data_IF_824810357242
#
_entry.id   IF_824810357242
#
_cell.length_a   1.000
_cell.length_b   1.000
_cell.length_c   1.000
_cell.angle_alpha   90.00
_cell.angle_beta   90.00
_cell.angle_gamma   90.00
#
_symmetry.space_group_name_H-M   'P 1'
#
loop_
_entity.id
_entity.type
_entity.pdbx_description
1 polymer ?
#
# COMPACT_ATOMS: atom_id res chain seq x y z
N UNK A 1 -7.87 -21.22 17.58
CA UNK A 1 -7.48 -21.63 16.30
C UNK A 1 -8.84 -22.53 16.13
N UNK A 2 -9.71 -23.21 15.01
CA UNK A 2 -10.65 -23.82 14.99
C UNK A 2 -10.09 -25.33 14.43
N UNK A 3 -9.43 -25.24 13.99
CA UNK A 3 -8.87 -26.56 13.40
C UNK A 3 -6.96 -26.95 14.18
N UNK A 4 -7.35 -28.41 14.25
CA UNK A 4 -6.16 -29.29 15.78
C UNK A 4 -5.31 -29.51 14.71
N UNK A 5 -5.20 -29.39 13.20
CA UNK A 5 -3.54 -30.10 12.78
C UNK A 5 -3.60 -28.37 11.83
N UNK A 6 -2.07 -28.19 11.11
CA UNK A 6 -1.74 -27.30 10.31
C UNK A 6 -1.97 -27.98 8.72
N UNK A 7 -2.02 -29.20 8.77
CA UNK A 7 -2.93 -29.95 6.96
C UNK A 7 -3.90 -30.26 7.10
N UNK A 8 -4.90 -29.61 7.72
CA UNK A 8 -6.53 -29.53 7.75
C UNK A 8 -6.86 -28.36 7.75
N UNK A 9 -5.89 -27.58 8.69
CA UNK A 9 -5.86 -26.07 7.92
C UNK A 9 -5.91 -25.59 6.65
N UNK A 10 -4.59 -26.15 6.21
CA UNK A 10 -4.05 -26.06 4.89
C UNK A 10 -5.24 -26.08 3.91
N UNK A 11 -5.85 -27.70 4.22
CA UNK A 11 -6.84 -27.92 3.53
C UNK A 11 -7.83 -27.14 2.73
N UNK A 12 -9.00 -26.90 4.56
CA UNK A 12 -9.34 -26.23 4.63
C UNK A 12 -9.42 -24.61 3.32
N UNK A 13 -8.31 -23.92 4.08
CA UNK A 13 -7.73 -22.66 3.27
C UNK A 13 -7.60 -22.57 1.83
N UNK A 14 -6.60 -23.21 1.48
CA UNK A 14 -7.06 -23.71 -0.35
C UNK A 14 -8.00 -23.75 -0.71
N UNK A 15 -9.12 -24.50 -0.59
CA UNK A 15 -10.09 -24.83 -0.76
C UNK A 15 -11.42 -22.93 -0.99
N UNK A 16 -10.75 -22.41 0.45
CA UNK A 16 -11.86 -21.45 0.92
C UNK A 16 -10.68 -20.20 -0.38
N UNK A 17 -10.15 -20.47 -0.47
CA UNK A 17 -9.13 -19.09 -2.04
C UNK A 17 -9.46 -19.40 -2.74
N UNK A 18 -9.96 -21.00 -3.17
CA UNK A 18 -10.59 -21.09 -4.79
C UNK A 18 -11.67 -20.88 -4.57
N UNK A 19 -12.48 -20.65 -3.91
CA UNK A 19 -13.88 -20.52 -3.89
C UNK A 19 -13.80 -19.02 -3.80
N UNK A 20 -13.32 -18.23 -3.22
CA UNK A 20 -12.80 -16.71 -3.27
C UNK A 20 -12.39 -16.29 -4.44
N UNK A 21 -11.53 -16.50 -5.17
CA UNK A 21 -11.17 -16.66 -6.61
C UNK A 21 -11.66 -16.93 -7.23
N UNK A 22 -12.97 -17.60 -7.47
CA UNK A 22 -14.02 -18.18 -8.23
C UNK A 22 -15.37 -16.36 -8.46
N UNK A 23 -15.57 -16.26 -6.94
CA UNK A 23 -16.39 -15.31 -6.53
C UNK A 23 -15.65 -14.23 -6.83
N UNK A 24 -14.89 -13.72 -6.77
CA UNK A 24 -14.46 -12.35 -6.77
C UNK A 24 -13.59 -11.71 -8.61
N UNK A 25 -12.90 -13.26 -9.14
CA UNK A 25 -11.87 -13.09 -10.41
C UNK A 25 -10.68 -12.66 -9.94
N UNK A 26 -10.64 -12.56 -8.37
CA UNK A 26 -9.13 -12.65 -7.90
C UNK A 26 -8.10 -13.71 -8.03
N UNK A 27 -6.86 -13.18 -8.70
CA UNK A 27 -6.42 -14.75 -8.79
C UNK A 27 -5.89 -14.75 -7.61
N UNK A 28 -5.61 -16.27 -7.52
CA UNK A 28 -5.24 -17.06 -5.84
C UNK A 28 -3.97 -16.97 -5.61
N UNK A 29 -3.26 -16.79 -6.37
CA UNK A 29 -1.49 -16.17 -5.81
C UNK A 29 -1.58 -14.51 -5.00
N UNK A 30 -2.68 -13.52 -5.67
CA UNK A 30 -2.90 -12.46 -4.84
C UNK A 30 -3.74 -12.90 -3.78
N UNK A 31 -4.73 -13.89 -3.18
CA UNK A 31 -4.93 -13.93 -2.40
C UNK A 31 -3.99 -14.95 -1.47
N UNK A 32 -3.74 -15.40 -1.64
CA UNK A 32 -2.43 -16.40 -0.96
C UNK A 32 -1.66 -15.10 -0.37
N UNK A 33 -0.91 -14.02 -1.28
CA UNK A 33 -0.71 -12.96 -0.22
C UNK A 33 -1.24 -12.29 0.79
N UNK A 34 -2.46 -12.17 0.45
CA UNK A 34 -3.31 -11.06 1.43
C UNK A 34 -3.27 -11.73 2.38
N UNK A 35 -3.73 -12.90 2.54
CA UNK A 35 -3.39 -14.42 3.76
C UNK A 35 -1.97 -13.95 4.44
N UNK A 36 -1.09 -14.23 3.66
CA UNK A 36 0.48 -14.25 4.73
C UNK A 36 0.47 -12.97 5.03
N UNK A 37 0.47 -11.20 4.36
CA UNK A 37 0.30 -10.08 4.85
C UNK A 37 0.09 -9.65 5.98
N UNK A 38 -2.02 -10.68 6.26
CA UNK A 38 -2.12 -10.26 7.08
C UNK A 38 -1.64 -11.19 8.59
N UNK A 39 -1.56 -12.14 8.42
CA UNK A 39 -0.55 -13.49 9.38
C UNK A 39 0.45 -12.55 9.79
N UNK A 40 1.37 -12.01 9.28
CA UNK A 40 2.73 -11.74 9.62
C UNK A 40 2.61 -10.15 10.22
N UNK A 41 1.52 -8.92 9.57
CA UNK A 41 1.27 -7.99 10.28
C UNK A 41 1.07 -8.35 11.56
N UNK A 42 -0.04 -9.17 11.76
CA UNK A 42 -0.44 -9.71 13.17
C UNK A 42 0.78 -9.92 13.99
N UNK A 43 2.13 -10.55 13.42
CA UNK A 43 3.26 -10.74 14.17
C UNK A 43 3.81 -9.24 14.75
N UNK A 44 3.74 -8.28 14.32
CA UNK A 44 4.64 -7.45 13.64
C UNK A 44 3.55 -6.37 15.11
N UNK A 45 2.37 -6.59 15.10
CA UNK A 45 1.52 -5.45 15.78
C UNK A 45 1.86 -5.85 17.21
N UNK A 46 1.48 -7.35 17.61
CA UNK A 46 2.57 -7.72 18.96
C UNK A 46 3.64 -7.58 19.31
N UNK A 47 4.56 -7.21 18.45
CA UNK A 47 6.28 -7.73 18.62
C UNK A 47 6.29 -5.82 18.88
N UNK A 48 6.18 -5.06 17.87
CA UNK A 48 6.25 -3.89 17.97
C UNK A 48 5.08 -2.89 17.77
N UNK A 49 4.49 -2.56 19.40
CA UNK A 49 3.32 -1.70 18.74
C UNK A 49 3.30 -0.08 18.40
N UNK A 50 2.93 0.51 17.57
CA UNK A 50 3.24 2.05 17.37
C UNK A 50 4.50 1.97 16.52
N UNK A 51 6.04 1.50 16.29
CA UNK A 51 6.99 1.43 15.65
C UNK A 51 6.78 1.82 14.23
N UNK A 52 5.60 1.58 13.81
CA UNK A 52 5.80 1.49 12.27
C UNK A 52 4.03 1.88 11.57
N UNK A 53 4.52 2.26 10.71
CA UNK A 53 2.95 2.95 9.70
C UNK A 53 2.80 1.76 8.59
N UNK A 54 1.90 1.18 8.29
CA UNK A 54 1.67 0.52 6.68
C UNK A 54 1.54 1.49 5.93
N UNK A 55 1.92 1.31 4.64
CA UNK A 55 2.02 2.30 3.66
C UNK A 55 1.56 1.80 2.26
N UNK A 56 2.46 2.08 0.94
CA UNK A 56 2.02 1.87 -0.42
C UNK A 56 0.53 1.08 -1.01
N UNK A 57 0.72 -0.08 -1.21
CA UNK A 57 -0.82 -0.63 -2.01
C UNK A 57 -1.49 -1.39 -1.35
N UNK A 58 -0.67 -1.87 0.06
CA UNK A 58 -1.16 -3.12 0.96
C UNK A 58 -2.18 -1.83 2.12
N UNK A 59 -1.60 -1.00 2.23
CA UNK A 59 -2.37 0.21 3.17
C UNK A 59 -3.45 0.21 2.34
N UNK A 60 -3.83 0.46 0.79
CA UNK A 60 -5.34 0.94 0.07
C UNK A 60 -5.54 -0.33 0.31
N UNK A 61 -5.22 -1.74 -0.33
CA UNK A 61 -5.75 -2.79 -0.42
C UNK A 61 -6.95 -3.22 1.04
N UNK A 62 -6.44 -3.28 2.22
CA UNK A 62 -7.17 -2.66 3.31
C UNK A 62 -7.98 -1.81 3.50
N UNK A 63 -7.70 -0.50 2.84
CA UNK A 63 -8.60 0.68 3.48
C UNK A 63 -9.74 0.98 2.14
N UNK A 64 -9.67 0.42 0.79
CA UNK A 64 -10.56 0.76 0.17
C UNK A 64 -11.71 -0.96 -0.10
N UNK A 65 -12.75 -0.92 -0.18
CA UNK A 65 -13.71 -1.50 -0.45
C UNK A 65 -13.75 -1.84 -2.11
N UNK A 66 -12.93 -2.07 -2.53
CA UNK A 66 -12.82 -2.39 -3.91
C UNK A 66 -11.96 -2.77 -4.86
N UNK A 67 -11.52 -3.31 -5.81
CA UNK A 67 -10.15 -3.94 -6.21
C UNK A 67 -9.39 -2.98 -6.70
N UNK A 68 -8.22 -3.45 -5.40
CA UNK A 68 -6.71 -2.60 -5.86
C UNK A 68 -5.82 -3.44 -6.69
N UNK A 69 -4.82 -2.54 -7.21
CA UNK A 69 -3.91 -3.05 -7.72
C UNK A 69 -2.89 -4.13 -6.76
N UNK A 70 -2.27 -5.59 -7.44
CA UNK A 70 -1.44 -6.09 -6.62
C UNK A 70 -0.87 -5.97 -6.27
N UNK A 71 0.02 -5.96 -5.14
CA UNK A 71 1.37 -5.75 -4.24
C UNK A 71 2.08 -7.06 -4.14
N UNK A 72 3.18 -7.34 -4.24
CA UNK A 72 4.26 -8.09 -3.69
C UNK A 72 4.89 -7.73 -2.52
N UNK A 73 5.05 -6.69 -1.89
CA UNK A 73 5.55 -6.48 -0.81
C UNK A 73 4.47 -5.59 0.40
N UNK A 74 5.26 -5.94 1.35
CA UNK A 74 4.51 -5.18 2.67
C UNK A 74 5.71 -3.66 2.66
N UNK A 75 4.98 -2.73 2.69
CA UNK A 75 5.82 -1.25 3.05
C UNK A 75 5.56 -0.23 4.18
N UNK A 76 6.38 -0.25 4.79
CA UNK A 76 6.36 0.48 6.38
C UNK A 76 7.44 1.21 6.81
N UNK A 77 6.94 2.51 7.30
CA UNK A 77 7.06 3.80 7.57
C UNK A 77 7.58 3.78 8.67
N UNK A 78 8.95 3.89 9.37
CA UNK A 78 9.20 3.95 10.74
C UNK A 78 10.12 5.01 11.13
N UNK A 79 9.42 5.59 12.84
CA UNK A 79 10.32 6.64 12.88
C UNK A 79 11.52 5.90 13.95
N UNK A 80 12.09 5.09 14.48
CA UNK A 80 13.09 5.05 14.54
C UNK A 80 14.14 4.16 14.02
N UNK A 81 15.19 3.22 14.17
CA UNK A 81 16.00 3.29 13.26
C UNK A 81 16.44 1.74 12.74
N UNK A 82 17.36 1.65 11.54
CA UNK A 82 17.35 0.04 10.94
C UNK A 82 17.79 -1.27 12.49
N UNK A 83 18.39 -0.86 13.12
CA UNK A 83 19.08 -1.92 14.46
C UNK A 83 17.18 -2.17 14.82
N UNK A 84 16.76 -1.56 15.37
CA UNK A 84 15.58 -1.55 15.62
C UNK A 84 14.23 -2.79 14.75
N UNK A 85 14.40 -1.93 13.56
CA UNK A 85 13.94 -2.87 12.68
C UNK A 85 14.17 -4.14 12.27
N UNK A 86 15.04 -4.61 12.06
CA UNK A 86 15.99 -5.68 12.28
C UNK A 86 15.55 -6.85 13.05
N UNK A 87 15.77 -6.00 14.61
CA UNK A 87 15.15 -6.93 15.92
C UNK A 87 13.67 -7.31 15.95
N UNK A 88 13.10 -6.50 14.94
CA UNK A 88 11.66 -6.32 15.46
C UNK A 88 11.09 -7.51 14.12
N UNK A 89 11.76 -7.39 13.40
CA UNK A 89 11.38 -8.35 12.25
C UNK A 89 12.19 -9.69 12.62
N UNK A 90 13.22 -9.98 13.65
CA UNK A 90 13.63 -11.04 13.99
C UNK A 90 12.56 -11.70 15.33
N UNK A 91 11.99 -10.99 15.77
CA UNK A 91 11.39 -11.32 17.02
C UNK A 91 9.77 -11.96 16.60
N UNK A 92 9.32 -11.12 15.19
CA UNK A 92 8.40 -11.37 14.60
C UNK A 92 8.27 -12.79 13.90
N UNK A 93 9.45 -13.04 13.27
CA UNK A 93 9.62 -14.35 12.70
C UNK A 93 9.83 -15.85 13.82
N UNK A 94 10.08 -15.40 14.73
CA UNK A 94 10.24 -16.71 16.11
C UNK A 94 8.97 -16.57 16.39
N UNK A 95 7.99 -15.40 16.69
CA UNK A 95 6.39 -15.47 17.39
C UNK A 95 5.79 -16.50 16.87
N UNK A 96 5.62 -17.76 18.06
CA UNK A 96 4.39 -18.12 17.55
C UNK A 96 3.27 -18.15 17.74
N UNK A 97 2.30 -17.95 16.57
CA UNK A 97 0.50 -18.19 16.93
C UNK A 97 -0.03 -19.61 17.15
N UNK A 98 -1.20 -19.44 17.31
CA UNK A 98 -2.26 -20.54 16.61
C UNK A 98 -2.69 -20.35 15.49
N UNK A 99 -1.98 -20.55 14.58
CA UNK A 99 -2.20 -20.35 12.76
C UNK A 99 -1.70 -21.12 12.52
N UNK A 100 -0.38 -21.62 13.01
CA UNK A 100 -0.07 -22.70 11.95
C UNK A 100 1.22 -22.42 11.16
N UNK A 101 1.16 -21.21 10.93
CA UNK A 101 1.97 -20.55 10.08
C UNK A 101 3.33 -20.54 10.35
N UNK A 102 4.19 -20.41 9.94
CA UNK A 102 5.54 -19.89 10.45
C UNK A 102 6.51 -18.93 9.26
N UNK A 103 7.21 -18.28 9.92
CA UNK A 103 8.10 -17.29 8.79
C UNK A 103 9.88 -17.36 9.22
N UNK A 104 10.27 -17.21 7.99
CA UNK A 104 11.37 -16.92 7.80
C UNK A 104 11.57 -15.80 7.12
N UNK A 105 12.30 -14.48 7.95
CA UNK A 105 13.20 -13.47 7.12
C UNK A 105 14.24 -13.58 6.77
N UNK A 106 14.93 -12.79 5.84
CA UNK A 106 16.05 -13.08 5.70
C UNK A 106 16.56 -11.59 4.89
N UNK A 107 17.65 -10.42 5.46
CA UNK A 107 17.84 -9.05 4.77
C UNK A 107 18.39 -9.42 3.70
N UNK A 108 18.01 -8.64 2.47
CA UNK A 108 18.62 -8.24 1.43
C UNK A 108 20.12 -7.45 1.62
N UNK A 109 21.61 -8.05 1.06
CA UNK A 109 22.40 -7.64 1.27
C UNK A 109 22.84 -6.11 0.23
N UNK A 110 21.83 -6.00 -0.43
CA UNK A 110 21.41 -4.58 -1.76
C UNK A 110 19.83 -4.37 -1.92
N UNK A 111 20.06 -3.15 -0.87
CA UNK A 111 18.92 -2.47 -1.44
C UNK A 111 19.75 -1.15 -2.51
N UNK A 112 19.46 -1.37 -3.73
CA UNK A 112 19.51 -0.96 -4.62
C UNK A 112 18.43 -0.52 -5.62
N UNK A 113 17.39 0.25 -4.38
CA UNK A 113 16.03 0.47 -4.86
C UNK A 113 16.00 2.17 -5.66
N UNK A 114 15.82 2.61 -6.87
CA UNK A 114 16.05 3.47 -7.47
C UNK A 114 15.40 5.28 -6.54
N UNK A 115 14.53 4.53 -5.02
CA UNK A 115 14.26 5.39 -4.32
C UNK A 115 15.25 5.39 -3.15
N UNK A 116 16.04 6.30 -3.11
CA UNK A 116 17.21 7.15 -2.84
C UNK A 116 16.55 7.09 -1.27
N UNK A 117 15.86 6.74 -0.45
CA UNK A 117 15.41 6.87 1.24
C UNK A 117 15.97 5.27 1.54
N UNK A 118 16.62 5.49 2.40
CA UNK A 118 17.01 4.55 3.31
C UNK A 118 15.80 3.61 3.65
N UNK A 119 16.02 2.52 3.76
CA UNK A 119 15.07 1.15 3.47
C UNK A 119 16.03 0.33 3.72
N UNK A 120 15.74 -0.47 4.73
CA UNK A 120 15.70 -2.15 4.79
C UNK A 120 14.67 -2.94 4.00
N UNK A 121 15.40 -3.73 3.35
CA UNK A 121 14.40 -4.86 2.77
C UNK A 121 14.46 -6.67 3.34
N UNK A 122 13.46 -7.08 3.77
CA UNK A 122 13.54 -8.34 4.09
C UNK A 122 12.99 -9.37 2.97
N UNK A 123 13.11 -10.41 2.97
CA UNK A 123 12.86 -11.19 2.11
C UNK A 123 12.38 -12.55 2.94
N UNK A 124 10.69 -12.47 3.02
CA UNK A 124 10.14 -13.27 3.73
C UNK A 124 9.82 -14.38 3.63
N UNK A 125 9.38 -15.88 3.83
CA UNK A 125 8.65 -16.63 3.36
C UNK A 125 7.84 -17.27 4.59
N UNK A 126 6.99 -17.68 4.37
CA UNK A 126 5.89 -18.52 4.62
C UNK A 126 5.25 -19.45 4.67
N UNK A 127 5.39 -20.46 5.58
CA UNK A 127 5.39 -22.30 5.20
C UNK A 127 3.88 -21.97 6.16
N UNK A 128 3.21 -23.27 5.75
CA UNK A 128 1.90 -23.98 6.44
C UNK A 128 2.18 -25.76 6.31
N UNK A 129 2.16 -26.27 7.63
CA UNK A 129 2.04 -27.90 7.37
C UNK A 129 3.52 -28.33 6.76
N UNK A 130 4.52 -27.36 7.09
CA UNK A 130 6.16 -28.03 6.19
C UNK A 130 6.45 -27.57 5.45
N UNK A 131 5.55 -26.48 4.43
CA UNK A 131 5.73 -26.47 2.79
C UNK A 131 5.51 -24.78 2.80
N UNK A 132 6.17 -24.64 1.92
CA UNK A 132 6.34 -23.07 1.49
C UNK A 132 4.66 -23.11 1.06
N UNK A 133 4.13 -21.95 1.27
CA UNK A 133 2.59 -21.03 0.89
C UNK A 133 2.79 -20.60 0.27
N UNK A 134 3.40 -19.14 0.44
CA UNK A 134 3.81 -18.13 -0.36
C UNK A 134 4.89 -17.37 0.41
N UNK A 135 5.53 -16.23 -0.78
CA UNK A 135 6.81 -15.39 -0.73
C UNK A 135 6.45 -14.36 -0.73
N UNK A 136 7.07 -13.08 -0.39
CA UNK A 136 7.03 -11.81 -0.41
C UNK A 136 8.38 -10.55 0.25
N UNK A 137 8.29 -9.54 0.38
CA UNK A 137 8.92 -9.15 0.61
C UNK A 137 8.84 -8.31 1.87
N UNK A 138 9.50 -7.20 2.98
CA UNK A 138 9.00 -6.15 3.61
C UNK A 138 9.91 -5.00 3.39
N UNK A 139 9.05 -3.96 3.09
CA UNK A 139 10.50 -3.01 3.28
C UNK A 139 10.12 -1.51 4.29
N UNK A 140 11.02 -1.30 5.11
CA UNK A 140 11.10 -0.69 6.15
C UNK A 140 11.61 0.87 5.56
N UNK A 141 10.91 1.76 5.61
CA UNK A 141 11.65 3.20 5.30
C UNK A 141 11.67 3.78 6.49
N UNK A 142 12.79 4.71 6.44
CA UNK A 142 12.82 5.36 7.41
C UNK A 142 13.26 6.66 7.05
N UNK A 143 13.03 7.43 6.08
CA UNK A 143 13.75 8.94 5.55
C UNK A 143 12.23 9.90 6.09
N UNK A 144 11.25 9.71 5.76
CA UNK A 144 10.07 10.52 5.76
C UNK A 144 9.73 10.63 7.59
N UNK A 145 9.57 11.74 8.04
CA UNK A 145 9.33 12.07 9.57
C UNK A 145 7.60 11.77 9.47
N UNK A 146 7.59 10.64 10.36
CA UNK A 146 6.11 10.86 10.64
C UNK A 146 5.80 11.48 11.62
N UNK A 147 4.72 12.95 11.17
CA UNK A 147 4.66 14.11 12.08
C UNK A 147 3.25 14.17 11.51
N UNK A 148 2.44 12.96 11.62
CA UNK A 148 1.15 13.29 11.48
C UNK A 148 0.25 12.04 12.23
N UNK A 149 -0.86 12.17 12.59
CA UNK A 149 -1.22 10.65 13.39
C UNK A 149 -1.64 9.46 12.45
N UNK A 150 -1.35 8.15 12.62
CA UNK A 150 -1.42 7.53 11.75
C UNK A 150 -3.08 7.00 12.00
N UNK A 151 -4.06 6.67 10.70
CA UNK A 151 -5.09 5.96 10.22
C UNK A 151 -5.39 4.59 11.12
N UNK A 152 -6.76 3.89 11.84
CA UNK A 152 -6.26 3.14 12.05
C UNK A 152 -7.29 2.48 11.07
N UNK A 153 -6.79 1.19 10.38
CA UNK A 153 -7.23 0.37 9.11
C UNK A 153 -7.71 -1.24 9.54
N UNK A 154 -8.35 -1.95 9.34
CA UNK A 154 -8.36 -2.97 9.43
C UNK A 154 -7.99 -4.49 8.58
N UNK A 155 -7.89 -5.44 8.89
CA UNK A 155 -7.66 -6.56 8.14
C UNK A 155 -8.65 -7.37 7.82
N UNK A 156 -8.99 -8.29 6.89
CA UNK A 156 -9.89 -8.52 6.34
C UNK A 156 -11.18 -9.57 7.46
N UNK A 157 -12.00 -10.11 7.22
CA UNK A 157 -12.25 -10.78 7.84
C UNK A 157 -12.10 -12.88 7.40
N UNK A 158 -11.86 -12.30 6.27
CA UNK A 158 -11.36 -13.50 5.45
C UNK A 158 -11.41 -15.13 6.25
N UNK A 159 -10.37 -14.75 7.36
CA UNK A 159 -9.54 -15.74 7.71
C UNK A 159 -10.35 -16.15 9.33
N UNK A 160 -11.75 -15.39 9.39
CA UNK A 160 -12.86 -15.79 10.45
C UNK A 160 -13.04 -17.06 10.88
N UNK A 161 -13.40 -18.09 9.56
CA UNK A 161 -13.60 -19.40 9.56
C UNK A 161 -12.76 -20.22 10.62
N UNK A 162 -11.38 -19.81 10.67
CA UNK A 162 -10.40 -20.36 10.77
C UNK A 162 -10.44 -20.23 12.94
N UNK A 163 -11.31 -18.70 13.27
CA UNK A 163 -11.40 -18.29 14.45
C UNK A 163 -10.24 -17.24 14.63
N UNK A 164 -9.68 -16.60 13.62
CA UNK A 164 -8.76 -15.40 13.31
C UNK A 164 -9.94 -14.63 12.72
N UNK A 165 -9.45 -13.54 13.75
CA UNK A 165 -10.53 -12.30 13.69
C UNK A 165 -9.48 -11.28 12.83
N UNK A 166 -10.21 -9.70 12.56
CA UNK A 166 -9.32 -8.71 12.11
C UNK A 166 -8.77 -7.99 12.85
N UNK A 167 -7.49 -7.64 12.86
CA UNK A 167 -6.66 -6.89 13.14
C UNK A 167 -6.56 -5.09 13.06
N UNK A 168 -6.35 -4.46 14.13
CA UNK A 168 -6.26 -3.05 13.51
C UNK A 168 -4.72 -2.99 13.25
N UNK A 169 -4.21 -2.00 11.81
CA UNK A 169 -3.08 -1.58 11.99
C UNK A 169 -2.70 -0.43 11.99
N UNK A 170 -1.97 0.52 11.96
CA UNK A 170 -1.78 1.82 12.05
C UNK A 170 -0.93 2.04 10.84
N UNK A 171 -1.76 2.89 9.88
CA UNK A 171 -1.59 3.33 8.35
C UNK A 171 -1.84 4.60 8.29
N UNK A 172 -0.83 5.02 7.13
CA UNK A 172 -0.69 6.67 6.26
C UNK A 172 -2.01 7.05 6.07
N UNK A 173 -2.23 8.32 6.76
CA UNK A 173 -3.31 8.98 6.46
C UNK A 173 -3.33 8.88 5.13
N UNK A 174 -4.85 9.06 4.55
CA UNK A 174 -5.08 8.86 3.17
C UNK A 174 -4.84 10.61 2.17
N UNK A 175 -5.16 11.73 2.77
CA UNK A 175 -4.37 12.96 2.40
C UNK A 175 -2.69 12.85 2.52
N UNK A 176 -2.14 12.17 3.59
CA UNK A 176 -0.74 12.01 3.36
C UNK A 176 -0.18 11.15 2.17
N UNK A 177 -1.23 9.86 2.20
CA UNK A 177 -1.08 8.61 0.92
C UNK A 177 -1.46 9.18 -0.20
N UNK A 178 -1.86 10.10 -0.76
CA UNK A 178 -2.46 10.65 -1.92
C UNK A 178 -0.60 11.66 -2.19
N UNK A 179 -0.72 12.48 -1.07
CA UNK A 179 0.38 13.62 -1.43
C UNK A 179 1.78 12.72 -1.84
N UNK A 180 2.27 12.15 -1.19
CA UNK A 180 3.27 11.20 -1.50
C UNK A 180 2.96 10.20 -3.02
N UNK A 181 1.88 10.02 -3.32
CA UNK A 181 1.65 9.79 -4.92
C UNK A 181 1.83 10.73 -5.76
N UNK A 182 1.29 11.96 -5.82
CA UNK A 182 1.51 13.03 -6.71
C UNK A 182 2.77 13.57 -6.57
N UNK A 183 3.62 13.44 -5.15
CA UNK A 183 5.20 13.78 -5.42
C UNK A 183 5.80 13.03 -5.92
N UNK A 184 5.79 11.85 -6.11
CA UNK A 184 6.21 10.23 -7.04
C UNK A 184 5.56 10.36 -8.65
N UNK A 185 4.85 10.79 -8.47
CA UNK A 185 3.81 11.08 -9.87
C UNK A 185 4.71 11.85 -10.88
N UNK A 186 5.04 13.47 -9.65
CA UNK A 186 5.49 14.57 -10.67
C UNK A 186 6.98 14.41 -10.82
N UNK A 187 7.74 13.50 -9.98
CA UNK A 187 9.33 13.43 -9.98
C UNK A 187 9.94 13.11 -11.37
N UNK A 188 11.02 14.06 -11.51
CA UNK A 188 12.18 13.91 -12.75
C UNK A 188 13.05 12.98 -11.78
N UNK A 189 13.46 11.78 -12.30
CA UNK A 189 14.86 11.08 -12.29
C UNK A 189 16.17 11.93 -12.82
N UNK A 190 17.31 11.22 -12.06
CA UNK A 190 18.37 11.75 -12.87
C UNK A 190 19.18 12.59 -13.04
N UNK A 191 20.16 13.18 -13.89
CA UNK A 191 20.82 14.71 -13.87
C UNK A 191 19.72 14.80 -15.99
N UNK A 192 19.41 14.22 -16.50
CA UNK A 192 18.54 14.74 -17.74
C UNK A 192 16.75 15.27 -17.28
N UNK A 193 16.34 14.94 -15.90
CA UNK A 193 15.21 15.04 -15.71
C UNK A 193 14.25 13.97 -16.47
N UNK A 194 14.94 12.76 -16.63
CA UNK A 194 13.80 11.50 -16.92
C UNK A 194 12.60 11.92 -16.61
N UNK A 195 11.38 11.63 -16.85
CA UNK A 195 9.64 11.61 -16.04
C UNK A 195 9.74 10.72 -15.32
N UNK A 196 8.96 10.40 -14.28
CA UNK A 196 8.38 9.41 -13.61
C UNK A 196 8.21 8.22 -14.25
N UNK A 197 8.42 6.93 -13.69
CA UNK A 197 8.43 5.37 -14.40
C UNK A 197 7.24 4.99 -13.33
N UNK A 198 6.40 5.36 -13.06
CA UNK A 198 5.59 4.90 -12.14
C UNK A 198 4.06 5.36 -12.06
N UNK A 199 3.34 4.51 -13.11
CA UNK A 199 1.81 4.71 -14.04
C UNK A 199 1.07 4.39 -12.51
N UNK A 200 1.34 3.37 -11.84
CA UNK A 200 0.35 2.78 -10.63
C UNK A 200 0.44 4.04 -9.44
N UNK A 201 0.78 4.83 -9.74
CA UNK A 201 0.26 5.97 -8.45
C UNK A 201 -0.46 6.69 -9.50
N UNK A 202 -0.67 7.18 -10.60
CA UNK A 202 -1.70 7.51 -11.25
C UNK A 202 -3.46 6.75 -11.25
N UNK A 203 -3.00 5.25 -11.26
CA UNK A 203 -3.91 4.33 -10.50
C UNK A 203 -4.49 4.35 -9.26
N UNK A 204 -3.47 4.40 -8.96
CA UNK A 204 -4.07 4.68 -7.03
C UNK A 204 -4.45 6.14 -6.85
N UNK A 205 -3.88 7.11 -7.08
CA UNK A 205 -4.38 8.42 -7.10
C UNK A 205 -6.23 8.23 -7.96
N UNK A 206 -6.63 7.89 -8.50
CA UNK A 206 -8.01 7.80 -9.47
C UNK A 206 -8.31 6.53 -8.37
N UNK A 207 -8.42 5.57 -7.81
CA UNK A 207 -8.59 4.93 -6.88
C UNK A 207 -9.48 5.68 -5.83
N UNK A 208 -8.33 5.97 -5.07
CA UNK A 208 -8.52 6.66 -4.13
C UNK A 208 -10.07 7.90 -4.26
N UNK A 209 -10.04 8.86 -5.24
CA UNK A 209 -10.26 9.90 -5.66
C UNK A 209 -11.89 9.36 -6.27
N UNK A 210 -12.04 7.88 -6.72
CA UNK A 210 -13.31 7.22 -6.80
C UNK A 210 -14.42 6.99 -5.55
N UNK A 211 -13.55 6.62 -4.24
CA UNK A 211 -14.26 6.27 -2.88
C UNK A 211 -13.94 6.56 -1.82
N UNK A 212 -13.25 8.03 -1.90
CA UNK A 212 -12.67 8.15 -0.72
C UNK A 212 -13.44 9.60 -0.64
N UNK A 213 -14.00 10.11 0.72
CA UNK A 213 -13.90 11.92 1.14
C UNK A 213 -12.78 11.91 1.42
N UNK A 214 -12.53 13.27 0.79
CA UNK A 214 -11.24 13.69 1.17
C UNK A 214 -10.99 15.55 1.35
N UNK A 215 -10.92 15.90 2.72
CA UNK A 215 -11.22 17.14 3.25
C UNK A 215 -9.88 18.31 2.20
N UNK A 216 -10.07 19.25 1.77
CA UNK A 216 -9.34 19.56 0.86
C UNK A 216 -8.10 20.62 1.10
N UNK A 217 -8.25 20.60 3.35
CA UNK A 217 -7.58 21.74 3.93
C UNK A 217 -6.20 20.26 3.93
N UNK A 218 -6.96 19.30 4.52
CA UNK A 218 -5.57 18.25 5.00
C UNK A 218 -5.06 17.80 3.95
N UNK A 219 -5.71 17.39 2.37
CA UNK A 219 -4.60 16.83 1.67
C UNK A 219 -3.75 18.47 0.91
N UNK A 220 -4.40 19.88 0.92
CA UNK A 220 -3.25 20.67 0.54
C UNK A 220 -1.93 20.86 1.65
N UNK A 221 -2.38 20.85 3.06
CA UNK A 221 -1.55 20.85 3.87
C UNK A 221 -0.13 18.90 3.94
N UNK A 222 -0.60 18.31 3.47
CA UNK A 222 -0.09 17.02 3.08
C UNK A 222 0.98 17.17 1.96
N UNK A 223 0.56 17.59 1.07
CA UNK A 223 0.94 18.08 -0.18
C UNK A 223 1.98 19.23 0.42
N UNK A 224 2.00 20.34 0.49
CA UNK A 224 2.91 21.34 1.30
C UNK A 224 4.31 20.48 2.10
N UNK A 225 3.55 20.04 2.95
CA UNK A 225 4.74 19.09 3.65
C UNK A 225 5.69 18.04 3.17
N UNK A 226 4.62 17.55 2.02
CA UNK A 226 5.31 16.64 1.33
C UNK A 226 6.53 16.66 0.61
N UNK A 227 6.21 18.24 -0.38
CA UNK A 227 7.09 18.44 -1.05
C UNK A 227 8.08 19.58 -0.21
N UNK A 228 7.82 20.44 0.60
CA UNK A 228 8.82 20.79 1.41
C UNK A 228 9.69 19.83 2.27
N UNK A 229 9.29 18.13 2.73
CA UNK A 229 9.98 17.66 3.36
C UNK A 229 11.42 16.78 2.52
N UNK A 230 10.81 16.28 1.65
CA UNK A 230 11.59 15.82 0.66
C UNK A 230 12.44 16.71 -0.63
N UNK A 231 12.17 18.00 0.04
CA UNK A 231 12.83 19.22 -1.13
C UNK A 231 13.26 18.52 -2.41
N UNK A 232 12.85 17.70 -3.43
CA UNK A 232 13.22 17.98 -4.77
C UNK A 232 12.92 18.03 -5.93
N UNK A 233 11.85 19.04 -5.42
CA UNK A 233 10.79 19.74 -6.69
C UNK A 233 10.06 20.20 -5.62
N UNK A 234 9.66 21.70 -6.78
CA UNK A 234 8.06 22.53 -6.06
C UNK A 234 7.14 21.62 -6.44
N UNK A 235 6.00 22.25 -5.78
CA UNK A 235 4.73 21.69 -5.85
C UNK A 235 4.43 22.59 -6.99
N UNK A 236 4.00 21.36 -7.80
CA UNK A 236 3.47 22.42 -9.45
C UNK A 236 2.05 22.86 -9.37
N UNK A 237 1.66 23.97 -10.17
CA UNK A 237 0.36 24.66 -9.93
C UNK A 237 -0.70 23.61 -11.09
N UNK A 238 -0.55 22.58 -11.41
CA UNK A 238 -1.11 21.80 -12.16
C UNK A 238 -0.95 20.14 -12.13
N UNK A 239 -1.79 19.37 -12.55
CA UNK A 239 -0.97 17.88 -12.39
C UNK A 239 -0.31 17.56 -13.93
N UNK A 240 0.59 17.47 -14.16
CA UNK A 240 1.42 17.21 -15.35
C UNK A 240 1.04 16.30 -16.72
N UNK A 241 0.97 16.44 -17.69
CA UNK A 241 0.69 15.47 -17.97
C UNK A 241 1.68 13.79 -18.12
N UNK A 242 1.07 12.86 -18.59
CA UNK A 242 1.76 11.86 -18.00
C UNK A 242 3.07 11.29 -19.08
N UNK A 243 3.95 10.71 -19.49
CA UNK A 243 4.89 10.74 -19.96
C UNK A 243 3.57 9.20 -21.36
N UNK A 244 4.31 9.85 -22.57
CA UNK A 244 4.00 8.84 -23.51
C UNK A 244 3.98 6.78 -23.16
N UNK A 245 5.32 6.69 -22.87
CA UNK A 245 5.83 5.37 -22.07
C UNK A 245 4.93 4.94 -21.06
N UNK A 246 3.88 5.47 -20.33
CA UNK A 246 2.74 4.81 -19.32
C UNK A 246 1.71 3.75 -20.28
N UNK A 247 1.45 4.57 -21.25
CA UNK A 247 0.47 3.93 -21.93
C UNK A 247 0.32 2.62 -21.75
N UNK A 248 0.95 1.68 -22.03
CA UNK A 248 1.21 0.15 -22.21
C UNK A 248 0.67 -0.31 -20.68
N UNK A 249 1.90 0.51 -19.63
CA UNK A 249 1.95 -0.24 -18.27
C UNK A 249 0.39 -0.10 -17.45
N UNK A 250 -0.14 1.57 -17.77
CA UNK A 250 -0.86 2.11 -17.44
C UNK A 250 -2.33 1.35 -17.29
N UNK A 251 -2.40 0.99 -19.15
CA UNK A 251 -3.32 0.35 -19.72
C UNK A 251 -3.97 -0.85 -19.20
N UNK A 252 -2.82 -1.66 -18.31
CA UNK A 252 -2.81 -3.28 -17.74
C UNK A 252 -2.91 -2.83 -16.54
N UNK A 253 -2.55 -1.81 -15.56
CA UNK A 253 -2.49 -1.71 -14.06
C UNK A 253 -4.20 -1.40 -14.43
N UNK A 254 -5.01 -0.21 -14.73
CA UNK A 254 -5.85 -0.06 -14.92
C UNK A 254 -6.95 -1.20 -15.12
N UNK A 255 -6.36 -2.17 -15.91
CA UNK A 255 -8.00 -2.95 -16.26
C UNK A 255 -7.53 -4.06 -15.12
N UNK A 256 -6.53 -4.16 -14.65
CA UNK A 256 -6.45 -5.51 -12.63
C UNK A 256 -7.42 -4.69 -11.60
N UNK A 257 -7.82 -3.20 -12.03
CA UNK A 257 -8.43 -2.93 -10.91
C UNK A 257 -9.99 -1.89 -11.70
N UNK A 258 -10.27 -2.70 -12.70
CA UNK A 258 -11.66 -1.99 -12.90
C UNK A 258 -11.54 -0.82 -14.19
N UNK A 259 -10.62 -0.33 -14.28
CA UNK A 259 -10.57 1.35 -14.35
C UNK A 259 -10.42 1.27 -15.89
N UNK A 260 -11.53 1.60 -16.58
CA UNK A 260 -12.06 1.38 -17.87
C UNK A 260 -11.86 2.47 -19.17
N UNK A 261 -10.64 3.66 -18.57
CA UNK A 261 -10.72 4.91 -18.85
C UNK A 261 -9.20 4.64 -19.80
N UNK A 262 -8.88 5.39 -21.25
CA UNK A 262 -7.36 5.42 -21.45
C UNK A 262 -6.69 6.61 -20.55
N UNK A 263 -5.35 6.32 -21.01
CA UNK A 263 -4.14 7.10 -19.96
C UNK A 263 -4.24 8.72 -19.68
N UNK A 264 -5.10 8.85 -21.50
CA UNK A 264 -5.22 10.65 -21.96
C UNK A 264 -6.81 10.83 -20.62
N UNK A 265 -7.68 10.41 -20.61
CA UNK A 265 -8.57 10.87 -19.81
C UNK A 265 -8.72 10.16 -18.14
N UNK A 266 -7.71 9.33 -18.21
CA UNK A 266 -7.46 8.93 -16.82
C UNK A 266 -6.47 10.39 -16.02
N UNK A 267 -5.52 11.08 -16.95
CA UNK A 267 -4.69 12.10 -16.17
C UNK A 267 -5.75 13.41 -16.54
N UNK A 268 -6.46 13.38 -17.34
CA UNK A 268 -7.93 14.60 -17.09
C UNK A 268 -8.65 14.19 -15.98
N UNK A 269 -9.40 13.33 -15.46
CA UNK A 269 -9.75 13.05 -14.47
C UNK A 269 -8.67 13.01 -12.99
N UNK A 270 -7.57 12.53 -13.15
CA UNK A 270 -6.65 13.07 -12.01
C UNK A 270 -6.67 14.74 -11.73
N UNK A 271 -6.89 15.66 -13.05
CA UNK A 271 -6.48 16.85 -13.13
C UNK A 271 -7.97 17.64 -12.12
N UNK A 272 -9.31 17.26 -12.20
CA UNK A 272 -10.55 17.55 -12.10
C UNK A 272 -10.48 17.30 -10.51
N UNK A 273 -9.26 16.54 -10.08
CA UNK A 273 -9.21 16.40 -8.51
C UNK A 273 -8.24 17.18 -7.86
N UNK A 274 -7.19 17.25 -8.72
CA UNK A 274 -5.60 17.46 -7.99
C UNK A 274 -5.97 18.70 -8.75
N UNK A 275 -5.67 19.76 -9.27
CA UNK A 275 -5.34 20.73 -10.22
C UNK A 275 -6.47 22.11 -9.54
N UNK A 276 -7.52 21.76 -8.83
CA UNK A 276 -8.14 22.85 -7.93
C UNK A 276 -7.37 22.80 -6.33
N UNK A 277 -6.93 21.84 -6.24
CA UNK A 277 -5.93 21.54 -5.28
C UNK A 277 -4.97 22.37 -5.02
N UNK A 278 -3.92 21.84 -6.09
CA UNK A 278 -2.43 22.60 -6.45
C UNK A 278 -2.67 24.42 -6.86
N UNK A 279 -4.15 24.91 -7.55
CA UNK A 279 -4.13 26.18 -7.73
C UNK A 279 -4.58 26.95 -6.07
N UNK A 280 -5.06 25.94 -5.02
CA UNK A 280 -5.69 26.75 -4.41
C UNK A 280 -7.06 27.17 -3.86
N UNK A 281 -7.57 26.50 -4.79
CA UNK A 281 -9.45 27.13 -5.32
C UNK A 281 -10.63 26.01 -4.73
N UNK A 282 -9.42 24.64 -4.23
CA UNK A 282 -10.48 23.90 -3.73
C UNK A 282 -11.07 24.30 -2.08
N UNK A 283 -12.18 24.07 -2.02
CA UNK A 283 -12.80 24.27 -0.66
C UNK A 283 -13.46 22.87 0.11
N UNK A 284 -13.54 22.63 1.37
CA UNK A 284 -14.77 21.87 1.77
C UNK A 284 -13.87 20.15 1.33
N UNK A 285 -15.19 19.71 1.27
CA UNK A 285 -14.89 17.90 0.50
C UNK A 285 -14.73 17.39 -0.64
N UNK A 286 -13.92 16.53 -0.89
CA UNK A 286 -14.55 16.04 -2.53
C UNK A 286 -15.69 15.06 -2.16
N UNK A 287 -16.20 14.70 -3.23
CA UNK A 287 -17.25 14.27 -3.35
C UNK A 287 -16.99 12.86 -4.11
N UNK A 288 -17.07 11.67 -3.69
CA UNK A 288 -16.56 10.53 -5.33
C UNK A 288 -17.73 10.53 -5.94
N UNK A 289 -18.72 10.91 -5.85
CA UNK A 289 -20.07 10.28 -6.28
C UNK A 289 -20.55 11.35 -7.23
N UNK A 290 -20.03 12.45 -7.11
CA UNK A 290 -20.31 13.42 -7.88
C UNK A 290 -18.65 14.00 -8.66
N UNK A 291 -17.98 13.67 -8.26
CA UNK A 291 -16.44 13.57 -8.97
C UNK A 291 -16.31 15.39 -8.59
N UNK A 292 -16.51 16.03 -7.50
CA UNK A 292 -16.20 17.36 -7.50
C UNK A 292 -16.06 17.68 -5.74
N UNK A 293 -15.37 19.09 -5.68
CA UNK A 293 -15.19 19.73 -4.40
C UNK A 293 -16.56 20.07 -3.71
N UNK A 294 -17.50 19.84 -3.30
CA UNK A 294 -18.09 20.30 -2.14
C UNK A 294 -17.86 21.62 -1.45
N UNK A 295 -18.09 22.71 -0.95
CA UNK A 295 -17.67 23.79 0.03
C UNK A 295 -18.13 23.12 1.17
#
# INVERSE_FOLDING_TARGET
>A
MRYETAAAFRAALDQRLKTEAAATGLGLSRLRKRVVFELFLRRLVLVAPDRWVLKGALALDFRLDVPTRPTKDIDLGRVDDEEAAIEDMTQAQQLALDDFFTFTATRSDAFEGADEFAAVRFHVRAELAGRTFEQFTVDFGFSDPITWIPDTIYTSTFLSFADIGPIALPAVPIAQHLAEKVHAYTRSYGDHREPSTRPKDLVDILLIAAVEEIEAASLRDALARTFTTRARQPLPDSLPEAPASWKAPYGRLASEVGVEIDLTSAVDQARVFLDPLLEGTATGNWDPKQQRWMP
#
